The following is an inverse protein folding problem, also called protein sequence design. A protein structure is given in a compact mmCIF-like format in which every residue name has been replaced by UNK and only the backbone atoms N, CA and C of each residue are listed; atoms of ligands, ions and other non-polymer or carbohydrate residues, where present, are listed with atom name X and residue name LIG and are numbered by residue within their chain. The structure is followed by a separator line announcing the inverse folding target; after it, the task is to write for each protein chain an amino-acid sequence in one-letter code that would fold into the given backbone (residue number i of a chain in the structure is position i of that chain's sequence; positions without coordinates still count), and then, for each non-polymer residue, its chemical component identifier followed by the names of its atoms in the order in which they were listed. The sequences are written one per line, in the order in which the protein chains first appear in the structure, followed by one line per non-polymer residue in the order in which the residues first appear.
data_IF_889136312410
#
_entry.id   IF_889136312410
#
_cell.length_a   1.000
_cell.length_b   1.000
_cell.length_c   1.000
_cell.angle_alpha   90.00
_cell.angle_beta   90.00
_cell.angle_gamma   90.00
#
_symmetry.space_group_name_H-M   'P 1'
#
loop_
_entity.id
_entity.type
_entity.pdbx_description
1 polymer ?
#
# COMPACT_ATOMS: atom_id res chain seq x y z
N UNK A 1 -14.78 -28.01 -26.86
CA UNK A 1 -14.15 -27.32 -26.21
C UNK A 1 -13.75 -25.98 -26.75
N UNK A 2 -13.84 -25.25 -25.47
CA UNK A 2 -13.91 -23.95 -25.94
C UNK A 2 -12.54 -23.55 -26.42
N UNK A 3 -12.52 -22.47 -27.53
CA UNK A 3 -11.44 -22.27 -28.40
C UNK A 3 -10.90 -21.25 -27.41
N UNK A 4 -9.30 -21.68 -27.21
CA UNK A 4 -8.40 -20.89 -26.17
C UNK A 4 -8.33 -19.17 -26.99
N UNK A 5 -8.77 -18.47 -25.88
CA UNK A 5 -8.02 -16.91 -26.05
C UNK A 5 -6.79 -17.06 -26.55
N UNK A 6 -6.65 -16.15 -28.09
CA UNK A 6 -5.23 -16.41 -28.52
C UNK A 6 -4.41 -15.58 -27.54
N UNK A 7 -3.01 -16.23 -27.18
CA UNK A 7 -2.06 -15.27 -26.37
C UNK A 7 -2.53 -13.56 -26.67
N UNK A 8 -1.91 -13.56 -27.87
CA UNK A 8 -2.21 -11.99 -28.07
C UNK A 8 -3.20 -11.11 -27.75
N UNK A 9 -4.23 -11.72 -27.55
CA UNK A 9 -5.74 -11.10 -26.87
C UNK A 9 -5.24 -10.86 -25.39
N UNK A 10 -4.36 -11.57 -24.72
CA UNK A 10 -5.12 -11.49 -23.13
C UNK A 10 -3.77 -10.41 -22.86
N UNK A 11 -2.48 -10.23 -23.37
CA UNK A 11 -1.60 -9.31 -24.01
C UNK A 11 -1.84 -8.41 -23.95
N UNK A 12 -2.74 -7.84 -25.18
CA UNK A 12 -3.56 -6.65 -25.57
C UNK A 12 -4.30 -6.11 -24.66
N UNK A 13 -5.42 -7.15 -23.87
CA UNK A 13 -6.02 -6.83 -22.57
C UNK A 13 -5.50 -6.05 -21.52
N UNK A 14 -4.40 -6.56 -21.11
CA UNK A 14 -3.20 -5.89 -19.82
C UNK A 14 -2.67 -4.82 -20.05
N UNK A 15 -2.27 -4.58 -21.43
CA UNK A 15 -1.78 -3.04 -22.11
C UNK A 15 -2.79 -2.22 -22.02
N UNK A 16 -4.25 -2.76 -22.33
CA UNK A 16 -5.13 -1.42 -22.15
C UNK A 16 -5.32 -1.17 -21.19
N UNK A 17 -5.84 -2.09 -20.20
CA UNK A 17 -5.68 -1.44 -18.80
C UNK A 17 -4.44 -0.91 -18.01
N UNK A 18 -3.73 -1.05 -17.82
CA UNK A 18 -2.32 -0.67 -17.69
C UNK A 18 -2.29 0.71 -18.17
N UNK A 19 -2.32 1.16 -19.42
CA UNK A 19 -2.54 2.73 -20.35
C UNK A 19 -3.88 3.26 -19.68
N UNK A 20 -4.93 2.75 -19.40
CA UNK A 20 -6.26 3.27 -19.09
C UNK A 20 -6.18 3.91 -17.61
N UNK A 21 -5.29 2.70 -16.93
CA UNK A 21 -5.57 3.34 -15.50
C UNK A 21 -4.29 4.55 -14.92
N UNK A 22 -3.18 4.49 -15.70
CA UNK A 22 -2.47 5.60 -15.80
C UNK A 22 -3.10 6.69 -16.25
N UNK A 23 -3.89 6.76 -17.57
CA UNK A 23 -4.70 7.96 -17.89
C UNK A 23 -5.83 8.48 -16.75
N UNK A 24 -6.81 7.80 -16.22
CA UNK A 24 -7.88 7.79 -15.33
C UNK A 24 -6.83 8.22 -13.90
N UNK A 25 -5.64 7.82 -12.99
CA UNK A 25 -4.86 7.97 -12.53
C UNK A 25 -4.55 9.69 -12.11
N UNK A 26 -3.98 9.34 -13.83
CA UNK A 26 -3.29 11.16 -13.97
C UNK A 26 -4.51 12.25 -14.42
N UNK A 27 -5.57 12.26 -15.16
CA UNK A 27 -6.53 12.98 -15.53
C UNK A 27 -8.05 12.59 -15.31
N UNK A 28 -8.37 12.05 -13.76
CA UNK A 28 -9.43 12.02 -13.41
C UNK A 28 -10.02 10.57 -14.01
N UNK A 29 -11.00 9.79 -13.97
CA UNK A 29 -11.99 9.06 -14.67
C UNK A 29 -12.83 9.81 -15.25
N UNK A 30 -13.66 10.70 -14.67
CA UNK A 30 -14.64 11.75 -15.14
C UNK A 30 -13.95 12.45 -16.29
N UNK A 31 -12.90 13.30 -16.11
CA UNK A 31 -12.62 13.77 -17.31
C UNK A 31 -11.77 13.27 -18.53
N UNK A 32 -11.98 11.79 -18.34
CA UNK A 32 -11.56 11.06 -19.87
C UNK A 32 -12.25 9.98 -20.44
N UNK A 33 -12.36 10.40 -21.84
CA UNK A 33 -13.43 9.40 -22.73
C UNK A 33 -12.70 8.11 -23.31
N UNK A 34 -13.12 7.45 -23.89
CA UNK A 34 -12.71 6.26 -24.35
C UNK A 34 -12.00 6.61 -25.50
N UNK A 35 -12.14 7.86 -26.17
CA UNK A 35 -11.67 8.27 -27.53
C UNK A 35 -10.10 8.61 -26.81
N UNK A 36 -9.55 9.30 -26.13
CA UNK A 36 -8.29 9.74 -25.46
C UNK A 36 -8.16 8.18 -24.90
N UNK A 37 -8.65 7.00 -24.20
CA UNK A 37 -7.83 5.62 -24.04
C UNK A 37 -7.36 4.87 -25.07
N UNK A 38 -8.23 4.70 -26.44
CA UNK A 38 -8.05 4.27 -27.37
C UNK A 38 -6.51 4.78 -28.40
N UNK A 39 -6.31 6.19 -28.35
CA UNK A 39 -5.38 6.94 -28.56
C UNK A 39 -4.04 6.81 -28.01
N UNK A 40 -3.87 6.59 -26.52
CA UNK A 40 -3.45 6.73 -25.78
C UNK A 40 -3.13 4.42 -25.55
N UNK A 41 -3.85 3.91 -25.98
CA UNK A 41 -3.15 2.34 -26.07
C UNK A 41 -3.01 2.41 -27.82
N UNK A 42 -2.88 3.23 -28.70
CA UNK A 42 -2.44 2.95 -29.69
C UNK A 42 -3.27 2.14 -30.53
N UNK A 43 -4.69 1.97 -30.30
CA UNK A 43 -5.61 1.39 -30.85
C UNK A 43 -7.21 2.44 -31.28
N UNK A 44 -7.70 1.12 -32.43
CA UNK A 44 -8.12 2.33 -33.29
C UNK A 44 -9.90 1.98 -32.24
N UNK A 45 -10.56 2.96 -32.50
CA UNK A 45 -11.54 2.89 -31.26
C UNK A 45 -12.43 1.67 -31.41
N UNK A 46 -13.15 0.78 -32.32
CA UNK A 46 -13.93 -0.09 -32.78
C UNK A 46 -12.87 -1.22 -31.50
N UNK A 47 -11.78 -1.40 -32.31
CA UNK A 47 -10.89 -2.53 -31.38
C UNK A 47 -11.06 -2.36 -29.89
N UNK A 48 -10.76 -0.85 -29.17
CA UNK A 48 -10.95 -0.89 -27.88
C UNK A 48 -12.67 -1.09 -27.32
N UNK A 49 -13.88 -1.25 -28.10
CA UNK A 49 -15.08 -1.15 -27.42
C UNK A 49 -15.23 -3.15 -28.19
N UNK A 50 -14.15 -3.82 -28.41
CA UNK A 50 -14.45 -4.97 -28.82
C UNK A 50 -13.75 -5.75 -27.58
N UNK A 51 -12.66 -5.47 -26.66
CA UNK A 51 -12.57 -5.50 -25.37
C UNK A 51 -13.42 -5.08 -24.18
N UNK A 52 -13.66 -4.09 -24.10
CA UNK A 52 -14.45 -3.09 -23.03
C UNK A 52 -15.66 -2.61 -23.58
N UNK A 53 -16.54 -2.94 -22.95
CA UNK A 53 -18.38 -2.40 -23.54
C UNK A 53 -18.39 -1.02 -23.65
N UNK A 54 -17.70 -0.62 -22.73
CA UNK A 54 -18.16 0.81 -22.44
C UNK A 54 -17.04 1.31 -21.10
N UNK A 55 -16.88 2.98 -21.04
CA UNK A 55 -15.80 2.83 -19.73
C UNK A 55 -16.35 2.14 -18.29
N UNK A 56 -17.45 2.34 -18.03
CA UNK A 56 -17.86 1.43 -16.93
C UNK A 56 -16.82 0.23 -16.83
N UNK A 57 -17.33 -0.70 -18.15
CA UNK A 57 -16.56 -1.97 -17.51
C UNK A 57 -15.35 -1.88 -17.73
N UNK A 58 -14.59 -0.67 -18.61
CA UNK A 58 -13.10 -1.09 -17.98
C UNK A 58 -12.19 -0.19 -16.64
N UNK A 59 -13.46 0.79 -16.15
CA UNK A 59 -13.20 0.74 -14.58
C UNK A 59 -13.39 -0.29 -13.86
N UNK A 60 -14.16 -1.09 -14.44
CA UNK A 60 -14.70 -2.32 -13.01
C UNK A 60 -13.46 -3.00 -13.22
N UNK A 61 -13.01 -3.58 -14.81
CA UNK A 61 -12.12 -4.39 -14.86
C UNK A 61 -10.71 -4.22 -14.24
N UNK A 62 -10.56 -3.01 -14.32
CA UNK A 62 -8.97 -2.31 -13.61
C UNK A 62 -9.11 -2.42 -12.21
N UNK A 63 -9.71 -2.06 -11.60
CA UNK A 63 -10.41 -2.11 -10.05
C UNK A 63 -10.39 -3.83 -9.69
N UNK A 64 -11.71 -4.50 -10.43
CA UNK A 64 -11.09 -6.08 -10.37
C UNK A 64 -9.86 -6.91 -10.62
N UNK A 65 -9.29 -6.17 -11.32
CA UNK A 65 -8.16 -7.29 -11.54
C UNK A 65 -7.24 -7.29 -10.42
N UNK A 66 -7.27 -5.85 -9.94
CA UNK A 66 -6.22 -4.58 -9.01
C UNK A 66 -6.47 -5.82 -7.88
N UNK A 67 -7.62 -5.81 -7.98
CA UNK A 67 -8.38 -6.58 -6.30
C UNK A 67 -7.92 -7.96 -6.21
N UNK A 68 -8.14 -8.33 -7.20
CA UNK A 68 -7.59 -10.06 -7.55
C UNK A 68 -6.12 -10.58 -7.15
N UNK A 69 -5.12 -9.92 -7.68
CA UNK A 69 -3.88 -9.66 -7.20
C UNK A 69 -3.68 -9.23 -5.71
N UNK A 70 -4.09 -8.70 -5.08
CA UNK A 70 -4.24 -8.29 -3.63
C UNK A 70 -4.81 -9.24 -2.77
N UNK A 71 -5.98 -9.85 -3.43
CA UNK A 71 -6.53 -11.13 -2.79
C UNK A 71 -5.43 -12.40 -3.20
N UNK A 72 -4.69 -13.01 -4.17
CA UNK A 72 -3.90 -13.70 -4.54
C UNK A 72 -2.74 -13.76 -3.29
N UNK A 73 -2.45 -12.61 -2.83
CA UNK A 73 -1.17 -12.02 -2.27
C UNK A 73 -1.26 -12.57 -1.03
N UNK A 74 -2.48 -12.33 -0.30
CA UNK A 74 -2.85 -12.55 1.04
C UNK A 74 -3.11 -13.95 1.11
N UNK A 75 -3.55 -14.69 0.23
CA UNK A 75 -3.50 -15.93 0.21
C UNK A 75 -2.14 -16.40 -0.35
N UNK A 76 -1.26 -16.45 -1.01
CA UNK A 76 -0.05 -16.83 -0.70
C UNK A 76 1.03 -16.48 0.18
N UNK A 77 0.89 -15.63 0.86
CA UNK A 77 1.26 -14.98 2.41
C UNK A 77 1.11 -16.09 3.32
N UNK A 78 -0.65 -15.90 3.55
CA UNK A 78 -0.79 -17.12 4.08
C UNK A 78 -0.92 -18.50 4.10
N UNK A 79 -0.25 -19.00 3.02
CA UNK A 79 0.13 -20.26 3.30
C UNK A 79 1.51 -20.46 3.50
N UNK A 80 2.66 -19.75 3.52
CA UNK A 80 3.77 -19.41 3.12
C UNK A 80 4.05 -19.22 4.95
N UNK A 81 3.62 -18.42 5.64
CA UNK A 81 4.07 -17.67 7.27
C UNK A 81 3.16 -17.79 8.11
N UNK A 82 3.65 -19.07 9.18
CA UNK A 82 2.62 -19.15 10.11
C UNK A 82 3.24 -18.35 11.27
N UNK A 83 3.87 -17.80 11.56
CA UNK A 83 4.29 -16.98 12.68
C UNK A 83 3.50 -15.61 12.64
N UNK A 84 2.34 -15.15 13.26
CA UNK A 84 1.41 -14.36 12.93
C UNK A 84 1.85 -12.68 13.15
N UNK A 85 3.24 -12.54 13.66
CA UNK A 85 3.83 -11.45 13.44
C UNK A 85 4.37 -11.25 12.32
N UNK A 86 4.95 -12.24 12.08
CA UNK A 86 6.03 -12.56 10.68
C UNK A 86 5.05 -12.30 9.52
N UNK A 87 3.62 -13.21 9.76
CA UNK A 87 2.70 -13.02 8.44
C UNK A 87 2.22 -11.35 8.39
N UNK A 88 2.20 -10.90 9.18
CA UNK A 88 1.66 -9.18 8.96
C UNK A 88 2.70 -8.23 8.53
N UNK A 89 3.78 -8.73 9.42
CA UNK A 89 5.17 -8.05 8.45
C UNK A 89 5.50 -8.33 6.91
N UNK A 90 5.14 -9.49 6.74
CA UNK A 90 5.33 -9.67 5.27
C UNK A 90 4.46 -9.90 4.56
N UNK A 91 3.06 -9.55 4.86
CA UNK A 91 1.96 -8.85 4.35
C UNK A 91 1.78 -7.40 3.55
N UNK A 92 2.22 -6.44 4.85
CA UNK A 92 2.76 -5.08 4.51
C UNK A 92 3.81 -4.88 3.54
N UNK A 93 4.87 -5.51 3.16
CA UNK A 93 5.61 -5.62 2.64
C UNK A 93 5.72 -6.38 1.53
N UNK A 94 4.90 -6.90 1.13
CA UNK A 94 4.53 -7.63 -0.02
C UNK A 94 3.14 -6.26 -0.55
N UNK A 95 2.31 -6.18 0.26
CA UNK A 95 1.17 -5.26 0.02
C UNK A 95 2.01 -3.65 -0.83
N UNK A 96 3.36 -3.42 -0.50
CA UNK A 96 3.99 -2.24 -0.72
C UNK A 96 4.92 -2.59 -2.16
N UNK A 97 5.18 -3.81 -1.86
CA UNK A 97 6.12 -3.87 -3.44
C UNK A 97 4.78 -3.91 -4.20
N UNK A 98 3.40 -4.25 -4.55
CA UNK A 98 2.29 -4.01 -5.46
C UNK A 98 2.13 -2.94 -5.19
N UNK A 99 2.27 -1.98 -4.43
CA UNK A 99 1.68 -0.66 -4.48
C UNK A 99 2.63 0.47 -5.65
N UNK A 100 3.96 -0.05 -5.32
CA UNK A 100 5.17 0.63 -5.59
C UNK A 100 5.30 0.10 -7.19
N UNK A 101 4.67 -0.95 -7.94
CA UNK A 101 4.58 -1.41 -9.53
C UNK A 101 2.88 -0.94 -9.88
N UNK A 102 2.10 -0.85 -9.05
CA UNK A 102 0.72 -0.66 -9.29
C UNK A 102 -0.07 0.53 -9.27
N UNK A 103 0.63 1.57 -8.95
CA UNK A 103 0.17 3.06 -8.54
C UNK A 103 -1.00 3.69 -9.08
N UNK A 104 -1.04 3.64 -10.42
CA UNK A 104 -2.13 4.70 -11.44
C UNK A 104 -3.16 3.40 -10.63
N UNK A 105 -3.48 1.87 -10.44
CA UNK A 105 -4.30 0.69 -10.70
C UNK A 105 -4.73 1.04 -8.98
N UNK A 106 -4.44 1.23 -8.38
CA UNK A 106 -4.32 1.94 -6.59
C UNK A 106 -4.96 2.28 -6.48
N UNK A 107 -4.50 4.01 -7.34
CA UNK A 107 -5.08 5.45 -7.01
C UNK A 107 -6.95 5.12 -7.88
N UNK A 108 -6.76 4.29 -8.80
CA UNK A 108 -8.20 4.08 -9.68
C UNK A 108 -9.11 3.10 -8.48
N UNK A 109 -8.48 2.27 -8.04
CA UNK A 109 -9.35 1.35 -7.03
C UNK A 109 -9.60 2.88 -5.91
N UNK A 110 -9.07 3.47 -5.12
CA UNK A 110 -9.35 4.33 -4.27
C UNK A 110 -10.09 5.50 -4.56
N UNK A 111 -9.96 6.03 -5.55
CA UNK A 111 -10.79 7.03 -6.19
C UNK A 111 -11.67 6.74 -7.00
N UNK A 112 -11.82 6.06 -7.71
CA UNK A 112 -12.60 5.95 -9.05
C UNK A 112 -13.81 4.96 -8.67
N UNK A 113 -13.79 3.89 -8.18
CA UNK A 113 -14.49 2.68 -7.71
C UNK A 113 -16.24 3.19 -7.26
N UNK A 114 -16.21 4.49 -6.74
CA UNK A 114 -17.57 5.35 -6.67
C UNK A 114 -18.34 5.70 -7.51
N UNK A 115 -17.60 5.78 -9.07
CA UNK A 115 -18.43 5.59 -9.94
C UNK A 115 -19.12 4.76 -11.18
N UNK A 116 -18.88 3.30 -10.24
CA UNK A 116 -19.21 2.03 -10.45
C UNK A 116 -20.65 2.05 -10.59
N UNK A 117 -21.57 1.21 -11.36
CA UNK A 117 -22.90 0.72 -11.07
C UNK A 117 -22.93 -0.04 -9.53
N UNK A 118 -23.91 0.13 -8.43
CA UNK A 118 -23.76 -0.14 -7.05
C UNK A 118 -23.99 -1.67 -7.71
N UNK A 119 -23.73 -2.57 -8.63
CA UNK A 119 -23.57 -4.07 -8.21
C UNK A 119 -21.93 -4.71 -8.85
N UNK A 120 -21.03 -3.88 -9.43
CA UNK A 120 -20.41 -3.95 -9.86
C UNK A 120 -19.38 -2.97 -8.88
N UNK A 121 -19.48 -2.15 -8.24
CA UNK A 121 -18.92 -1.34 -7.29
C UNK A 121 -18.97 -2.76 -5.83
N UNK A 122 -20.43 -3.30 -5.44
CA UNK A 122 -20.03 -4.13 -4.57
C UNK A 122 -19.29 -5.64 -4.70
N UNK A 123 -19.06 -5.77 -5.71
CA UNK A 123 -18.57 -7.06 -6.34
C UNK A 123 -16.94 -6.46 -5.94
N UNK A 124 -16.25 -5.35 -6.46
CA UNK A 124 -14.98 -5.13 -5.89
C UNK A 124 -14.66 -4.77 -4.52
N UNK A 125 -15.51 -3.92 -3.70
CA UNK A 125 -15.52 -3.76 -2.30
C UNK A 125 -15.78 -5.51 -1.69
N UNK A 126 -16.40 -6.26 -1.73
CA UNK A 126 -16.46 -7.89 -1.61
C UNK A 126 -15.21 -8.61 -1.32
N UNK A 127 -14.17 -7.82 -2.50
CA UNK A 127 -12.43 -8.17 -2.51
C UNK A 127 -12.28 -7.62 -1.70
N UNK A 128 -12.07 -6.62 -1.35
CA UNK A 128 -11.15 -5.60 -0.79
C UNK A 128 -11.52 -5.97 0.66
N UNK A 129 -13.07 -6.32 1.36
CA UNK A 129 -13.62 -6.87 2.35
C UNK A 129 -12.99 -8.30 2.87
N UNK A 130 -12.41 -9.16 2.02
CA UNK A 130 -11.73 -10.30 2.18
C UNK A 130 -9.53 -9.76 2.24
N UNK A 131 -9.28 -9.22 1.60
CA UNK A 131 -8.27 -8.42 1.86
C UNK A 131 -8.08 -8.27 2.89
N UNK A 132 -8.79 -7.03 3.86
CA UNK A 132 -9.14 -6.54 4.89
C UNK A 132 -9.14 -7.62 5.84
N UNK A 133 -9.81 -8.71 5.95
CA UNK A 133 -10.18 -9.76 7.05
C UNK A 133 -9.48 -10.73 7.12
N UNK A 134 -8.27 -10.41 6.10
CA UNK A 134 -6.97 -11.86 6.19
C UNK A 134 -5.68 -10.88 6.54
N UNK A 135 -6.20 -9.67 6.46
CA UNK A 135 -4.96 -8.51 7.70
C UNK A 135 -5.64 -8.69 9.30
N UNK A 136 -6.74 -8.20 9.37
CA UNK A 136 -7.72 -8.65 10.72
C UNK A 136 -7.16 -10.10 11.12
N UNK A 137 -7.32 -10.59 10.41
CA UNK A 137 -7.27 -12.03 11.54
C UNK A 137 -5.59 -12.24 11.67
N UNK A 138 -4.79 -12.15 10.70
CA UNK A 138 -3.23 -12.19 11.22
C UNK A 138 -2.94 -11.44 12.01
N UNK A 139 -3.60 -9.81 12.41
CA UNK A 139 -3.45 -8.97 13.67
C UNK A 139 -4.23 -9.58 15.20
N UNK A 140 -5.39 -10.40 14.82
CA UNK A 140 -6.19 -11.01 15.93
C UNK A 140 -5.34 -12.68 16.39
N UNK A 141 -4.11 -13.39 15.19
CA UNK A 141 -3.80 -14.13 15.69
C UNK A 141 -2.27 -13.89 16.45
N UNK A 142 -2.12 -12.79 16.66
CA UNK A 142 -1.33 -12.51 16.86
C UNK A 142 -0.91 -11.52 18.42
N UNK A 143 -2.46 -11.61 18.06
CA UNK A 143 -2.50 -10.16 19.54
C UNK A 143 -4.23 -10.88 20.05
N UNK A 144 -4.64 -11.73 20.85
CA UNK A 144 -6.17 -12.64 20.47
C UNK A 144 -6.98 -11.65 21.50
N UNK A 145 -5.98 -11.12 22.26
CA UNK A 145 -6.93 -10.05 23.21
C UNK A 145 -7.78 -8.79 22.20
N UNK A 146 -7.17 -8.81 20.97
CA UNK A 146 -8.00 -7.06 20.81
C UNK A 146 -9.07 -7.90 19.66
N UNK A 147 -9.13 -9.40 19.52
CA UNK A 147 -10.36 -9.63 18.72
C UNK A 147 -11.71 -9.70 19.77
N UNK A 148 -11.37 -10.09 21.25
CA UNK A 148 -12.32 -9.83 22.13
C UNK A 148 -13.07 -8.51 22.26
N UNK A 149 -12.24 -7.44 22.18
CA UNK A 149 -12.27 -5.76 22.23
C UNK A 149 -13.23 -5.39 20.82
N UNK A 150 -13.11 -5.83 20.12
CA UNK A 150 -13.68 -5.97 18.39
C UNK A 150 -12.56 -4.71 17.65
N UNK A 151 -11.56 -4.76 18.61
CA UNK A 151 -10.15 -3.53 17.55
C UNK A 151 -9.34 -4.31 16.86
N UNK A 152 -9.46 -6.19 16.31
CA UNK A 152 -8.84 -6.26 15.42
C UNK A 152 -8.83 -5.42 13.52
N UNK A 153 -10.40 -5.09 13.62
CA UNK A 153 -10.48 -4.63 12.26
C UNK A 153 -10.47 -3.18 12.10
N UNK A 154 -10.34 -2.19 13.15
CA UNK A 154 -9.93 -0.63 13.19
C UNK A 154 -8.41 -0.73 13.24
N UNK A 155 -8.14 -0.96 13.74
CA UNK A 155 -6.33 -1.72 13.51
C UNK A 155 -5.88 -1.97 12.41
N UNK A 156 -6.37 -2.78 11.76
CA UNK A 156 -6.15 -3.44 10.40
C UNK A 156 -6.54 -1.72 9.42
N UNK A 157 -7.63 -1.05 9.66
CA UNK A 157 -7.68 0.22 8.99
C UNK A 157 -6.81 1.15 8.96
N UNK A 158 -6.42 1.14 10.40
CA UNK A 158 -5.21 2.45 10.77
C UNK A 158 -3.97 1.78 9.80
N UNK A 159 -3.71 0.21 9.75
CA UNK A 159 -2.53 0.00 8.93
C UNK A 159 -2.72 0.14 7.40
N UNK A 160 -3.98 0.43 7.05
CA UNK A 160 -4.43 0.69 5.68
C UNK A 160 -4.00 1.60 5.27
N UNK A 161 -4.91 2.99 6.16
CA UNK A 161 -4.60 4.12 6.32
C UNK A 161 -3.12 4.45 6.01
N UNK A 162 -1.96 3.93 6.86
CA UNK A 162 -0.78 4.48 6.56
C UNK A 162 -0.43 3.58 5.20
N UNK A 163 -0.47 2.70 4.58
CA UNK A 163 -0.11 2.43 3.09
C UNK A 163 -0.68 3.03 2.09
N UNK A 164 -1.71 2.97 2.44
CA UNK A 164 -2.81 3.36 0.93
C UNK A 164 -2.16 5.17 0.80
N UNK A 165 -2.35 5.65 2.04
CA UNK A 165 -1.97 6.85 1.54
C UNK A 165 -0.60 7.72 1.31
N UNK A 166 0.13 6.20 1.20
CA UNK A 166 1.62 7.04 0.54
C UNK A 166 1.82 7.38 -1.15
N UNK A 167 0.75 6.70 -1.76
CA UNK A 167 0.78 7.58 -3.44
C UNK A 167 0.54 8.89 -3.62
N UNK A 168 0.03 9.22 -1.95
CA UNK A 168 -0.33 11.06 -2.49
C UNK A 168 1.24 11.79 -2.03
N UNK A 169 2.89 11.37 -1.38
CA UNK A 169 3.02 12.33 -1.11
C UNK A 169 4.75 11.13 -0.80
N UNK A 170 4.54 9.59 -1.16
CA UNK A 170 6.04 9.45 -1.90
C UNK A 170 6.11 9.57 -3.04
N UNK A 171 7.50 9.83 -3.74
CA UNK A 171 7.70 10.21 -5.15
C UNK A 171 7.90 8.97 -5.80
N UNK A 172 8.19 8.19 -7.14
CA UNK A 172 8.66 7.44 -7.68
C UNK A 172 10.07 7.17 -7.62
N UNK A 173 10.67 8.42 -7.61
CA UNK A 173 12.00 8.89 -7.78
C UNK A 173 12.58 9.64 -6.75
N UNK A 174 12.00 9.61 -5.53
CA UNK A 174 12.30 10.14 -4.15
C UNK A 174 13.69 9.72 -3.62
N UNK A 175 13.96 10.01 -2.59
CA UNK A 175 15.36 9.43 -2.13
C UNK A 175 14.67 8.02 -1.08
N UNK A 176 13.39 7.58 -0.68
CA UNK A 176 12.64 6.79 -0.48
C UNK A 176 12.10 5.78 -1.13
N UNK A 177 11.92 4.63 -1.28
CA UNK A 177 10.95 3.79 -1.86
C UNK A 177 10.06 2.95 -1.34
N UNK A 178 8.86 2.69 -1.58
CA UNK A 178 7.82 2.05 -1.43
C UNK A 178 8.87 0.53 0.00
N UNK A 179 10.10 0.03 -0.51
CA UNK A 179 10.88 -1.10 0.03
C UNK A 179 11.11 -0.50 1.53
N UNK A 180 11.85 1.08 1.29
CA UNK A 180 12.11 1.03 2.28
C UNK A 180 11.22 2.02 3.19
N UNK A 181 9.90 1.85 3.18
CA UNK A 181 8.69 2.82 3.77
C UNK A 181 8.17 1.11 4.38
N UNK A 182 8.54 0.00 3.85
CA UNK A 182 7.75 -1.48 4.43
C UNK A 182 8.15 -1.49 5.49
N UNK A 183 9.48 -1.87 6.62
CA UNK A 183 10.26 -1.94 7.85
C UNK A 183 9.83 -0.67 8.65
N UNK A 184 9.62 0.75 7.63
CA UNK A 184 8.86 1.54 8.90
C UNK A 184 7.75 1.65 9.46
N UNK A 185 6.77 1.00 8.34
CA UNK A 185 5.24 1.15 8.75
C UNK A 185 5.13 -0.45 9.36
N UNK A 186 6.06 -1.48 8.91
CA UNK A 186 5.95 -2.37 10.02
C UNK A 186 6.45 -2.37 11.72
N UNK A 187 7.23 -1.69 12.08
CA UNK A 187 8.32 -1.53 13.15
C UNK A 187 7.35 -0.14 13.37
N UNK A 188 6.61 0.80 13.23
CA UNK A 188 5.64 1.74 13.55
C UNK A 188 4.49 1.25 13.92
N UNK A 189 4.16 0.14 13.12
CA UNK A 189 2.76 -0.91 13.81
C UNK A 189 2.90 -1.63 15.08
N UNK A 190 3.31 -2.23 15.10
CA UNK A 190 3.98 -3.06 16.17
C UNK A 190 4.94 -2.27 17.21
N UNK A 191 5.33 -1.46 17.01
CA UNK A 191 5.69 -0.44 18.12
C UNK A 191 4.71 0.05 18.94
N UNK A 192 3.58 0.41 18.24
CA UNK A 192 1.85 0.85 18.49
C UNK A 192 1.54 -0.22 19.15
N UNK A 193 1.16 -0.71 18.59
CA UNK A 193 0.57 -1.89 18.84
C UNK A 193 0.47 -2.66 19.87
N UNK A 194 1.70 -2.98 20.77
CA UNK A 194 1.89 -3.44 22.05
C UNK A 194 1.48 -2.38 23.26
N UNK A 195 1.06 -0.90 22.62
CA UNK A 195 0.54 -0.08 24.29
C UNK A 195 -0.72 0.00 23.75
N UNK A 196 -1.91 -0.12 22.42
CA UNK A 196 -3.24 -0.35 22.05
C UNK A 196 -4.04 -1.02 23.36
N UNK A 197 -4.75 -0.35 24.08
CA UNK A 197 -5.53 -0.90 24.83
C UNK A 197 -6.94 -0.78 24.90
N UNK A 198 -7.77 -1.83 24.98
CA UNK A 198 -9.56 -1.48 24.94
C UNK A 198 -9.90 -0.16 25.47
N UNK A 199 -10.87 0.60 25.30
CA UNK A 199 -11.84 1.26 25.71
C UNK A 199 -12.50 0.93 27.23
N UNK A 200 -12.50 1.58 28.39
CA UNK A 200 -12.24 0.82 29.63
C UNK A 200 -11.08 0.15 30.66
N UNK A 201 -9.98 -0.44 29.77
CA UNK A 201 -9.06 -0.77 30.59
C UNK A 201 -8.33 0.49 31.13
N UNK A 202 -8.11 0.41 32.53
CA UNK A 202 -7.00 0.71 33.46
C UNK A 202 -5.47 1.21 32.29
N UNK A 203 -5.39 2.36 32.44
CA UNK A 203 -3.42 2.97 31.77
C UNK A 203 -2.42 2.29 32.80
N UNK A 204 -1.53 1.66 31.73
CA UNK A 204 -0.90 1.32 32.47
C UNK A 204 0.07 2.44 33.50
N UNK A 205 0.96 2.05 34.51
CA UNK A 205 1.60 3.10 34.68
C UNK A 205 2.78 3.79 33.66
N UNK A 206 3.02 4.65 33.25
CA UNK A 206 4.03 5.02 32.12
C UNK A 206 4.95 4.32 32.60
N UNK A 207 6.00 3.68 32.20
CA UNK A 207 7.16 3.25 32.49
C UNK A 207 7.67 4.45 33.22
N UNK A 208 8.56 4.68 34.37
CA UNK A 208 9.45 5.92 34.69
C UNK A 208 10.38 6.03 33.60
N UNK A 209 9.89 6.98 33.47
CA UNK A 209 11.13 7.98 32.42
C UNK A 209 12.50 7.67 32.88
N UNK A 210 13.01 6.88 32.41
CA UNK A 210 14.69 6.53 32.54
C UNK A 210 15.44 7.57 32.73
N UNK A 211 15.57 8.41 34.07
CA UNK A 211 16.17 9.68 34.32
C UNK A 211 17.58 8.87 33.56
N UNK A 212 18.08 8.96 32.74
CA UNK A 212 19.41 9.23 32.28
C UNK A 212 19.89 10.31 33.08
N UNK A 213 20.91 9.67 34.21
CA UNK A 213 22.45 10.48 34.23
C UNK A 213 22.66 11.23 33.07
N UNK A 214 22.17 12.51 33.36
CA UNK A 214 23.14 13.71 32.40
C UNK A 214 24.78 13.45 33.27
N UNK A 215 25.48 12.68 32.42
CA UNK A 215 26.96 12.26 32.77
C UNK A 215 27.34 13.97 31.58
N UNK A 216 27.69 15.14 32.57
CA UNK A 216 28.13 15.70 31.70
C UNK A 216 29.19 15.60 30.87
N UNK A 217 29.33 15.53 29.47
CA UNK A 217 30.23 15.10 28.24
C UNK A 217 30.75 16.67 28.71
N UNK A 218 32.18 17.49 29.61
CA UNK A 218 32.72 18.31 29.25
C UNK A 218 33.42 18.31 27.85
N UNK A 219 33.33 18.97 26.80
CA UNK A 219 34.06 19.23 25.62
C UNK A 219 35.21 19.33 25.42
N UNK A 220 36.56 18.44 24.78
CA UNK A 220 37.93 17.83 25.07
C UNK A 220 38.28 19.57 24.83
N UNK A 221 38.98 19.90 25.78
CA UNK A 221 40.16 21.00 25.67
C UNK A 221 40.83 21.09 24.19
N UNK A 222 40.29 21.99 23.45
CA UNK A 222 41.27 22.55 22.29
C UNK A 222 42.63 22.23 22.68
N UNK A 223 43.76 21.54 21.50
CA UNK A 223 45.43 21.85 21.92
C UNK A 223 45.83 23.78 21.74
N UNK A 224 46.66 23.89 22.34
CA UNK A 224 47.01 25.35 22.10
C UNK A 224 48.02 25.51 20.82
N UNK A 225 47.58 26.40 19.96
CA UNK A 225 48.62 26.67 18.58
C UNK A 225 50.03 27.21 19.18
N UNK A 226 50.97 26.48 19.24
CA UNK A 226 52.60 26.51 18.88
C UNK A 226 52.19 27.77 17.80
N UNK A 227 53.75 28.29 18.34
CA UNK A 227 54.03 29.45 17.75
C UNK A 227 54.71 29.07 16.36
N UNK A 228 54.96 29.83 15.07
CA UNK A 228 55.76 29.48 14.00
C UNK A 228 56.91 30.41 14.25
N UNK A 229 57.88 29.80 13.56
CA UNK A 229 59.44 30.59 13.63
C UNK A 229 59.37 31.55 12.23
N UNK A 230 60.28 32.07 12.94
CA UNK A 230 60.66 33.41 12.07
C UNK A 230 61.30 32.60 10.17
N UNK A 231 61.07 33.46 9.61
CA UNK A 231 61.58 33.01 7.87
C UNK A 231 63.06 33.95 8.11
N UNK A 232 63.66 33.13 7.48
CA UNK A 232 65.93 33.64 6.90
C UNK A 232 65.48 35.04 6.17
N UNK A 233 66.60 35.73 6.24
CA UNK A 233 66.45 36.73 5.05
C UNK A 233 67.04 36.35 3.73
#
# INVERSE_FOLDING_TARGET
MPRGRARGYDDQREQILGRASKLFARRGYTATSMNEVAEACGVAKPSLYHYFRDKQHLLLEIAAAHVARLEALVDEVGAETHQPEARVRRLITAFLDVYAGAQAEHRVLTEDVRFLPPADRRRVLDGERKVVAAFADAIAEARPELRVHALDKPLTMLLFGMMNWMFTWLKPRGELSHADMAPVVADLFFGGLGAVRAPGMPSLPLSPKHNGDTACLTPPSSPSRSASPPRPR
#
